data_IF_364106848776
#
_entry.id   IF_364106848776
#
_cell.length_a   1.000
_cell.length_b   1.000
_cell.length_c   1.000
_cell.angle_alpha   90.00
_cell.angle_beta   90.00
_cell.angle_gamma   90.00
#
_symmetry.space_group_name_H-M   'P 1'
#
loop_
_entity.id
_entity.type
_entity.pdbx_description
1 polymer ?
#
# COMPACT_ATOMS: atom_id res chain seq x y z
N UNK A 1 3.95 -8.84 1.44
CA UNK A 1 4.68 -7.26 0.80
C UNK A 1 4.18 -6.57 1.39
N UNK A 2 3.20 -5.76 1.16
CA UNK A 2 2.75 -3.99 1.56
C UNK A 2 2.89 -3.86 3.19
N UNK A 3 2.23 -4.55 3.78
CA UNK A 3 2.90 -4.64 5.48
C UNK A 3 4.56 -4.05 5.46
N UNK A 4 5.17 -5.13 4.99
CA UNK A 4 6.93 -5.15 5.01
C UNK A 4 7.03 -3.78 4.40
N UNK A 5 6.64 -2.92 3.34
CA UNK A 5 7.30 -2.23 2.77
C UNK A 5 6.48 -0.72 3.51
N UNK A 6 5.21 -0.64 4.36
CA UNK A 6 4.31 -0.15 4.92
C UNK A 6 5.79 0.49 6.17
N UNK A 7 5.56 -0.64 6.93
CA UNK A 7 6.66 -0.57 8.28
C UNK A 7 7.95 0.01 7.74
N UNK A 8 8.45 -0.43 6.68
CA UNK A 8 10.00 0.05 6.25
C UNK A 8 9.90 1.61 5.86
N UNK A 9 8.63 2.08 5.29
CA UNK A 9 8.52 3.47 4.71
C UNK A 9 8.67 4.42 6.07
N UNK A 10 7.71 3.96 6.95
CA UNK A 10 7.71 4.66 8.23
C UNK A 10 8.66 4.45 9.36
N UNK A 11 9.72 3.34 9.13
CA UNK A 11 10.96 3.40 9.87
C UNK A 11 11.83 4.72 9.12
N UNK A 12 11.85 5.03 7.83
CA UNK A 12 12.69 5.79 6.83
C UNK A 12 11.99 7.11 7.15
N UNK A 13 10.81 7.06 7.45
CA UNK A 13 10.14 8.58 7.82
C UNK A 13 11.01 9.13 8.91
N UNK A 14 11.04 7.97 9.85
CA UNK A 14 10.72 7.98 11.76
C UNK A 14 12.70 8.70 11.89
N UNK A 15 13.44 7.46 11.84
CA UNK A 15 14.80 6.95 12.25
C UNK A 15 15.31 7.67 11.05
N UNK A 16 15.34 7.96 9.70
CA UNK A 16 15.97 8.49 8.78
C UNK A 16 16.01 9.64 8.39
N UNK A 17 14.88 10.02 8.43
CA UNK A 17 14.58 11.67 8.01
C UNK A 17 14.37 12.54 9.55
N UNK A 18 14.13 11.38 10.17
CA UNK A 18 13.85 12.50 11.47
C UNK A 18 12.45 12.80 11.44
N UNK A 19 11.58 12.73 10.93
CA UNK A 19 9.93 13.24 11.23
C UNK A 19 9.28 13.38 12.08
N UNK A 20 9.27 13.93 12.81
CA UNK A 20 8.14 14.10 13.95
C UNK A 20 6.63 13.59 13.82
N UNK A 21 6.53 13.98 13.26
CA UNK A 21 5.06 13.29 12.66
C UNK A 21 5.28 11.92 11.90
N UNK A 22 6.24 11.03 11.89
CA UNK A 22 6.10 10.06 10.87
C UNK A 22 4.97 9.43 12.12
N UNK A 23 4.01 8.57 11.89
CA UNK A 23 2.97 7.58 12.05
C UNK A 23 4.02 6.18 12.61
N UNK A 24 3.43 5.75 13.57
CA UNK A 24 3.75 4.44 14.12
C UNK A 24 4.35 3.44 12.99
N UNK A 25 5.19 2.82 12.74
CA UNK A 25 5.80 1.76 12.23
C UNK A 25 5.13 0.22 12.23
N UNK A 26 5.01 -0.02 13.25
CA UNK A 26 4.27 -1.64 13.59
C UNK A 26 2.63 -1.37 13.67
N UNK A 27 1.84 -0.04 13.51
CA UNK A 27 0.52 0.34 13.17
C UNK A 27 0.19 0.24 11.43
N UNK A 28 1.18 0.65 11.11
CA UNK A 28 1.03 0.77 9.53
C UNK A 28 1.48 -0.56 8.63
N UNK A 29 1.99 -2.03 9.87
CA UNK A 29 2.06 -2.80 8.93
C UNK A 29 1.08 -3.23 9.35
N UNK A 30 0.35 -3.54 10.72
CA UNK A 30 -0.97 -3.86 10.66
C UNK A 30 -2.15 -3.02 10.11
N UNK A 31 -2.29 -2.04 9.53
CA UNK A 31 -3.24 -1.50 8.78
C UNK A 31 -3.33 -1.60 7.47
N UNK A 32 -2.09 -2.17 6.93
CA UNK A 32 -1.37 -2.91 5.78
C UNK A 32 -1.77 -4.18 5.48
N UNK A 33 -1.99 -4.69 6.24
CA UNK A 33 -2.28 -6.10 6.68
C UNK A 33 -3.90 -6.24 5.95
N UNK A 34 -4.71 -5.10 6.14
CA UNK A 34 -6.33 -5.41 6.19
C UNK A 34 -6.61 -3.63 5.18
N UNK A 35 -6.03 -3.65 4.41
CA UNK A 35 -5.93 -2.38 3.47
C UNK A 35 -7.02 -3.02 2.45
N UNK A 36 -7.11 -3.92 2.07
CA UNK A 36 -7.64 -4.49 0.85
C UNK A 36 -9.07 -5.35 1.61
N UNK A 37 -9.38 -5.51 2.82
CA UNK A 37 -10.84 -6.53 3.38
C UNK A 37 -12.10 -6.15 2.92
N UNK A 38 -11.80 -4.84 2.38
CA UNK A 38 -13.19 -4.75 1.94
C UNK A 38 -13.63 -5.58 0.91
N UNK A 39 -12.66 -5.82 0.16
CA UNK A 39 -12.29 -7.00 -1.35
C UNK A 39 -13.02 -8.39 -0.99
N UNK A 40 -13.12 -8.72 0.28
CA UNK A 40 -13.33 -9.67 0.88
C UNK A 40 -15.09 -10.15 0.33
N UNK A 41 -15.78 -8.44 0.27
CA UNK A 41 -17.55 -8.75 0.08
C UNK A 41 -17.00 -7.55 -1.43
N UNK A 42 -16.68 -6.95 -1.62
CA UNK A 42 -16.69 -6.10 -3.18
C UNK A 42 -16.20 -6.60 -4.48
N UNK A 43 -15.20 -7.87 -4.19
CA UNK A 43 -14.60 -7.93 -5.12
C UNK A 43 -13.46 -6.77 -5.35
N UNK A 44 -12.06 -6.95 -6.23
CA UNK A 44 -11.13 -6.01 -7.00
C UNK A 44 -11.97 -5.74 -7.92
N UNK A 45 -11.89 -4.09 -8.01
CA UNK A 45 -12.21 -3.31 -8.92
C UNK A 45 -11.22 -3.02 -9.79
N UNK A 46 -10.75 -3.37 -10.98
CA UNK A 46 -9.49 -3.26 -12.09
C UNK A 46 -9.51 -1.26 -12.12
N UNK A 47 -8.39 -0.75 -11.99
CA UNK A 47 -8.00 0.51 -11.66
C UNK A 47 -8.39 1.29 -12.57
N UNK A 48 -8.41 1.12 -13.90
CA UNK A 48 -9.23 2.05 -14.38
C UNK A 48 -11.00 2.11 -14.58
N UNK A 49 -11.46 1.07 -13.97
CA UNK A 49 -12.79 1.28 -13.63
C UNK A 49 -12.84 2.30 -12.31
N UNK A 50 -12.09 2.05 -11.27
CA UNK A 50 -11.99 2.67 -9.84
C UNK A 50 -12.00 4.20 -10.05
N UNK A 51 -11.02 4.64 -11.04
CA UNK A 51 -11.00 5.90 -11.27
C UNK A 51 -11.61 6.58 -12.45
N UNK A 52 -12.54 5.87 -13.19
CA UNK A 52 -13.11 6.63 -14.53
C UNK A 52 -13.68 7.74 -14.42
N UNK A 53 -14.21 8.25 -13.40
CA UNK A 53 -14.82 9.07 -12.95
C UNK A 53 -14.73 9.41 -11.61
N UNK A 54 -15.19 10.59 -10.96
CA UNK A 54 -15.41 11.66 -9.46
C UNK A 54 -16.51 10.39 -8.84
N UNK A 55 -17.42 10.48 -9.79
CA UNK A 55 -18.99 9.67 -9.07
C UNK A 55 -18.47 8.29 -8.47
N UNK A 56 -18.15 7.44 -9.80
CA UNK A 56 -17.54 5.94 -9.59
C UNK A 56 -16.60 5.93 -8.29
N UNK A 57 -15.85 6.73 -8.45
CA UNK A 57 -14.91 6.60 -7.40
C UNK A 57 -15.53 6.97 -5.95
N UNK A 58 -16.39 8.30 -5.72
CA UNK A 58 -16.63 8.23 -4.59
C UNK A 58 -17.73 6.88 -4.19
N UNK A 59 -18.73 6.63 -4.99
CA UNK A 59 -19.54 5.32 -4.58
C UNK A 59 -18.94 4.36 -4.56
N UNK A 60 -17.55 3.98 -4.99
CA UNK A 60 -16.92 3.51 -4.47
C UNK A 60 -16.29 3.06 -3.34
N UNK A 61 -15.97 4.16 -2.59
CA UNK A 61 -15.28 4.58 -1.31
C UNK A 61 -16.52 4.10 -0.48
N UNK A 62 -17.89 4.26 -0.88
CA UNK A 62 -19.17 4.32 -0.04
C UNK A 62 -19.66 2.58 0.02
N UNK A 63 -19.20 1.99 -0.87
CA UNK A 63 -19.20 0.70 -0.98
C UNK A 63 -18.32 -0.21 0.13
N UNK A 64 -16.89 0.44 0.04
CA UNK A 64 -16.18 0.02 0.87
C UNK A 64 -15.96 0.10 2.09
N UNK A 65 -16.30 1.45 2.54
CA UNK A 65 -16.88 1.68 3.89
C UNK A 65 -18.14 0.71 4.65
N UNK A 66 -18.86 0.86 3.92
CA UNK A 66 -20.21 -0.68 4.11
C UNK A 66 -19.61 -1.81 4.49
N UNK A 67 -18.49 -2.28 3.58
CA UNK A 67 -18.22 -3.36 3.49
C UNK A 67 -17.40 -3.60 4.64
N UNK A 68 -16.34 -2.73 5.17
CA UNK A 68 -15.43 -2.51 6.36
C UNK A 68 -16.49 -2.55 7.34
N UNK A 69 -17.77 -1.98 7.50
CA UNK A 69 -18.60 -2.24 9.02
C UNK A 69 -19.22 -3.68 8.96
N UNK A 70 -19.70 -3.97 8.03
CA UNK A 70 -20.06 -5.63 7.85
C UNK A 70 -19.27 -6.29 8.86
N UNK A 71 -18.03 -6.24 7.99
CA UNK A 71 -16.83 -7.24 8.28
C UNK A 71 -16.53 -7.09 9.83
N UNK A 72 -16.31 -5.91 10.45
CA UNK A 72 -16.34 -5.53 11.88
C UNK A 72 -17.71 -6.00 12.36
N UNK A 73 -18.61 -5.88 12.21
CA UNK A 73 -20.73 -6.41 12.80
C UNK A 73 -20.03 -8.03 12.30
N UNK A 74 -19.22 -8.30 11.85
CA UNK A 74 -19.31 -9.85 12.42
C UNK A 74 -17.96 -10.58 13.56
N UNK A 75 -17.59 -9.31 13.91
CA UNK A 75 -16.62 -9.73 14.96
C UNK A 75 -17.32 -9.58 16.73
N UNK A 76 -16.52 -10.63 17.71
CA UNK A 76 -17.15 -9.98 18.98
C UNK A 76 -16.79 -8.94 19.31
N UNK A 77 -18.26 -8.16 20.50
CA UNK A 77 -17.97 -7.03 20.15
C UNK A 77 -16.74 -6.77 21.67
N UNK A 78 -16.39 -7.56 21.50
CA UNK A 78 -15.09 -6.83 22.56
C UNK A 78 -13.82 -7.11 21.65
N UNK A 79 -13.63 -6.94 20.85
CA UNK A 79 -12.78 -7.22 19.67
C UNK A 79 -13.09 -6.02 18.62
N UNK A 80 -13.79 -5.21 18.33
CA UNK A 80 -14.38 -4.45 17.64
C UNK A 80 -13.31 -3.26 17.96
N UNK A 81 -13.23 -2.64 18.94
CA UNK A 81 -12.41 -1.60 19.15
C UNK A 81 -11.43 -1.85 18.97
N UNK A 82 -10.25 -2.98 18.66
CA UNK A 82 -9.02 -3.55 18.07
C UNK A 82 -8.88 -3.41 16.56
N UNK A 83 -10.36 -3.85 16.27
CA UNK A 83 -9.96 -4.50 14.35
C UNK A 83 -10.63 -2.68 14.03
N UNK A 84 -11.32 -1.63 14.47
CA UNK A 84 -11.87 -0.92 14.09
C UNK A 84 -10.52 -0.08 12.64
N UNK A 85 -9.97 0.90 14.40
CA UNK A 85 -9.02 1.12 13.25
C UNK A 85 -8.11 0.61 12.16
N UNK A 86 -8.13 -0.38 12.10
CA UNK A 86 -7.51 -1.00 10.95
C UNK A 86 -8.24 -1.44 10.07
N UNK A 87 -9.87 -1.16 10.41
CA UNK A 87 -10.52 -1.70 8.79
C UNK A 87 -10.89 -0.28 8.20
N UNK A 88 -11.17 1.02 9.58
CA UNK A 88 -11.59 1.88 8.86
C UNK A 88 -10.54 2.90 9.07
N UNK A 89 -8.82 2.70 8.90
CA UNK A 89 -7.87 3.60 8.80
C UNK A 89 -8.46 5.36 9.34
N UNK A 90 -8.27 5.74 10.55
CA UNK A 90 -8.52 6.89 11.28
C UNK A 90 -7.07 7.78 10.95
N UNK A 91 -6.18 7.47 10.67
CA UNK A 91 -4.99 7.74 11.09
C UNK A 91 -4.59 8.27 9.41
N UNK A 92 -4.43 9.63 8.67
CA UNK A 92 -4.12 9.85 7.41
C UNK A 92 -3.10 9.74 6.88
N UNK A 93 -2.06 9.78 8.05
CA UNK A 93 -0.59 10.18 7.36
C UNK A 93 -0.32 8.16 6.80
N UNK A 94 -0.65 7.29 8.23
CA UNK A 94 -0.60 5.65 8.26
C UNK A 94 -1.19 5.15 6.82
N UNK A 95 -2.49 5.78 6.52
CA UNK A 95 -3.30 5.84 5.75
C UNK A 95 -2.33 6.04 4.17
N UNK A 96 -1.88 6.89 4.07
CA UNK A 96 -0.88 7.30 2.74
C UNK A 96 0.57 6.52 2.92
N UNK A 97 1.24 6.22 3.81
CA UNK A 97 2.40 5.23 3.35
C UNK A 97 1.45 3.75 3.49
N UNK A 98 0.33 3.62 3.65
CA UNK A 98 0.20 2.29 3.47
C UNK A 98 -0.31 2.11 1.80
N UNK A 99 -1.15 3.20 0.67
CA UNK A 99 -1.02 3.27 -0.03
C UNK A 99 0.10 3.56 -1.40
N UNK A 100 0.90 4.48 -0.45
CA UNK A 100 2.30 4.40 -0.82
C UNK A 100 3.16 2.60 -1.06
N UNK A 101 3.07 2.00 -0.13
CA UNK A 101 3.31 0.31 0.03
C UNK A 101 2.70 -0.21 -1.36
N UNK A 102 1.29 -0.07 -1.23
CA UNK A 102 0.32 -1.12 -2.11
C UNK A 102 0.91 -0.53 -3.60
N UNK A 103 1.13 0.56 -3.78
CA UNK A 103 1.96 0.76 -5.32
C UNK A 103 3.11 0.62 -5.43
N UNK A 104 4.02 0.70 -4.02
CA UNK A 104 5.52 0.20 -4.41
C UNK A 104 5.68 -0.99 -4.42
N UNK A 105 4.76 -1.83 -3.60
CA UNK A 105 4.47 -3.55 -3.87
C UNK A 105 3.79 -3.77 -5.49
N UNK A 106 3.35 -2.88 -6.06
CA UNK A 106 2.96 -3.20 -7.39
C UNK A 106 3.80 -2.98 -8.01
N UNK A 107 4.94 -2.00 -8.13
CA UNK A 107 6.00 -1.65 -9.00
C UNK A 107 6.92 -2.70 -8.61
N UNK A 108 7.29 -3.20 -7.89
CA UNK A 108 8.40 -4.19 -7.20
C UNK A 108 7.91 -5.77 -8.16
N UNK A 109 6.87 -5.87 -7.65
CA UNK A 109 6.32 -7.14 -8.56
C UNK A 109 5.96 -7.32 -10.58
N UNK A 110 5.73 -5.58 -10.90
CA UNK A 110 6.31 -5.35 -12.37
C UNK A 110 8.01 -5.61 -12.34
N UNK A 111 8.80 -5.32 -11.73
CA UNK A 111 10.39 -5.38 -12.29
C UNK A 111 10.36 -6.99 -11.71
N UNK A 112 9.97 -7.45 -11.00
CA UNK A 112 10.27 -9.33 -10.68
C UNK A 112 9.95 -9.96 -12.20
N UNK A 113 8.75 -9.53 -12.77
CA UNK A 113 7.86 -9.87 -14.12
C UNK A 113 8.94 -9.55 -15.11
N UNK A 114 9.37 -8.78 -15.04
CA UNK A 114 10.49 -7.96 -16.50
C UNK A 114 11.91 -8.79 -16.26
N UNK A 115 12.19 -9.34 -14.83
CA UNK A 115 13.48 -9.85 -14.46
C UNK A 115 13.13 -11.32 -14.90
N UNK A 116 12.21 -11.83 -15.45
CA UNK A 116 11.52 -13.05 -15.31
C UNK A 116 11.39 -13.28 -16.81
N UNK A 117 11.32 -12.24 -17.60
CA UNK A 117 11.53 -12.12 -19.07
C UNK A 117 9.98 -11.83 -19.67
N UNK A 118 8.96 -11.55 -18.79
CA UNK A 118 7.29 -11.17 -18.89
C UNK A 118 7.29 -9.45 -19.68
N UNK A 119 7.74 -9.46 -20.77
CA UNK A 119 7.94 -7.98 -21.67
C UNK A 119 6.55 -7.13 -21.14
N UNK A 120 5.40 -8.23 -21.37
CA UNK A 120 4.06 -7.61 -20.89
C UNK A 120 3.62 -6.55 -19.92
N UNK A 121 4.59 -6.80 -18.54
CA UNK A 121 5.00 -6.01 -17.62
C UNK A 121 5.28 -4.01 -18.32
N UNK A 122 6.02 -4.32 -19.25
CA UNK A 122 7.19 -2.61 -19.43
C UNK A 122 6.15 -1.67 -19.04
N UNK A 123 5.21 -1.54 -19.81
CA UNK A 123 3.77 -0.34 -19.70
C UNK A 123 3.67 -0.79 -17.94
N UNK A 124 3.23 -1.30 -17.81
CA UNK A 124 2.95 -1.51 -16.33
C UNK A 124 3.85 -0.84 -15.39
N UNK A 125 5.02 -1.35 -15.54
CA UNK A 125 6.13 -0.79 -14.71
C UNK A 125 6.59 0.84 -14.70
N UNK A 126 6.49 1.49 -15.99
CA UNK A 126 6.58 2.58 -16.37
C UNK A 126 5.25 3.69 -15.48
N UNK A 127 4.17 3.13 -15.69
CA UNK A 127 2.99 3.48 -14.83
C UNK A 127 2.92 3.39 -13.59
N UNK A 128 3.49 2.49 -12.83
CA UNK A 128 3.72 2.54 -11.04
C UNK A 128 4.54 3.43 -11.05
N UNK A 129 6.15 3.23 -11.68
CA UNK A 129 7.04 4.25 -11.01
C UNK A 129 6.84 5.80 -11.16
N UNK A 130 5.58 6.25 -12.22
CA UNK A 130 5.21 7.45 -12.35
C UNK A 130 4.37 7.78 -11.22
N UNK A 131 3.37 6.88 -11.17
CA UNK A 131 2.38 6.85 -10.00
C UNK A 131 3.16 7.25 -8.42
N UNK A 132 4.33 6.38 -8.33
CA UNK A 132 4.98 6.69 -7.09
C UNK A 132 5.81 7.98 -7.19
N UNK A 133 6.33 8.08 -8.05
CA UNK A 133 7.23 9.74 -8.24
C UNK A 133 6.02 11.38 -7.85
N UNK A 134 4.87 10.64 -8.57
CA UNK A 134 3.73 11.73 -8.18
C UNK A 134 3.58 11.59 -6.67
N UNK A 135 3.68 10.99 -6.14
CA UNK A 135 3.50 10.80 -4.39
C UNK A 135 3.79 12.13 -3.81
N UNK A 136 4.91 12.13 -4.13
CA UNK A 136 5.98 13.43 -3.75
C UNK A 136 6.43 12.82 -2.39
N UNK A 137 6.12 11.99 -1.79
CA UNK A 137 7.30 11.56 -0.50
C UNK A 137 8.22 10.85 -0.11
N UNK A 138 8.87 11.63 0.85
CA UNK A 138 10.48 11.69 0.97
C UNK A 138 11.19 9.90 1.54
N UNK A 139 10.22 10.06 2.12
CA UNK A 139 10.63 8.44 2.46
C UNK A 139 10.38 7.50 1.49
N UNK A 140 9.39 7.49 0.67
CA UNK A 140 9.65 6.58 0.05
C UNK A 140 10.24 6.96 -1.38
N UNK A 141 11.05 8.21 -1.65
CA UNK A 141 12.08 8.77 -2.60
C UNK A 141 13.14 8.11 -2.02
N UNK A 142 13.83 7.80 -0.96
CA UNK A 142 14.58 7.27 -0.24
C UNK A 142 14.55 5.94 -0.29
N UNK A 143 13.70 5.45 -0.32
CA UNK A 143 13.21 4.01 -0.53
C UNK A 143 13.45 3.56 -1.96
N UNK A 144 13.28 4.16 -2.70
CA UNK A 144 13.17 4.12 -4.48
C UNK A 144 14.90 4.11 -4.81
N UNK A 145 15.43 5.31 -4.22
CA UNK A 145 17.20 4.99 -4.28
C UNK A 145 17.52 4.49 -3.62
N UNK A 146 17.01 3.95 -2.50
CA UNK A 146 18.63 3.14 -1.62
C UNK A 146 18.13 1.30 -1.46
N UNK A 147 17.17 1.40 -1.90
CA UNK A 147 16.32 -0.14 -1.66
C UNK A 147 15.82 -0.56 -3.08
N UNK A 148 15.21 0.02 -3.98
CA UNK A 148 14.80 -0.71 -5.36
C UNK A 148 15.26 -1.52 -5.72
N UNK A 149 16.33 -1.22 -6.68
CA UNK A 149 17.37 -1.96 -7.55
C UNK A 149 17.84 -3.60 -6.20
N UNK A 150 18.09 -3.60 -4.85
CA UNK A 150 17.88 -5.07 -4.27
C UNK A 150 16.99 -5.80 -5.11
N UNK A 151 15.60 -5.41 -5.46
CA UNK A 151 14.65 -6.37 -6.01
C UNK A 151 15.22 -6.98 -7.29
N UNK A 152 16.00 -6.10 -7.86
CA UNK A 152 16.10 -6.52 -8.89
C UNK A 152 17.82 -7.02 -9.25
N UNK A 153 18.34 -7.66 -7.83
CA UNK A 153 19.14 -8.80 -7.64
C UNK A 153 19.08 -10.61 -7.97
N UNK A 154 19.62 -11.25 -8.24
CA UNK A 154 19.54 -12.85 -7.89
C UNK A 154 19.85 -12.49 -6.33
N UNK A 155 19.40 -14.22 -5.28
CA UNK A 155 20.41 -14.52 -4.22
C UNK A 155 21.68 -14.48 -4.51
N UNK A 156 22.34 -14.79 -5.33
CA UNK A 156 23.70 -14.97 -5.35
C UNK A 156 24.59 -13.51 -5.43
N UNK A 157 23.97 -12.51 -5.89
CA UNK A 157 24.19 -11.00 -5.76
C UNK A 157 23.88 -10.20 -4.13
N UNK A 158 23.25 -11.49 -3.61
CA UNK A 158 23.06 -10.32 -2.27
C UNK A 158 23.96 -10.20 -1.06
N UNK A 159 25.34 -10.43 -1.90
CA UNK A 159 26.28 -10.63 -0.75
C UNK A 159 26.92 -8.95 -0.95
#
# INVERSE_FOLDING_TARGET
MVAVLAHGLALVQRDILHDPSAPDPDRCAAAALFHDASEILTGDLPTPIKYYNPEIRNAYKQVEAISCRKLLALLPEELRPSYEPLLMESDPDAALLVKAADKLSAHIKCLEELKAGNAEFEAAAKQTRLALEQMQLPCLDYFMEHFLDSFRLTLDELE
#
